data_IF_614898952140
#
_entry.id   IF_614898952140
#
_cell.length_a   1.000
_cell.length_b   1.000
_cell.length_c   1.000
_cell.angle_alpha   90.00
_cell.angle_beta   90.00
_cell.angle_gamma   90.00
#
_symmetry.space_group_name_H-M   'P 1'
#
loop_
_entity.id
_entity.type
_entity.pdbx_description
1 polymer ?
#
# COMPACT_ATOMS: atom_id res chain seq x y z
N UNK A 1 -33.42 -47.76 0.07
CA UNK A 1 -32.54 -47.03 -0.76
C UNK A 1 -31.47 -46.85 0.88
N UNK A 2 -30.41 -47.24 1.25
CA UNK A 2 -29.37 -46.92 1.90
C UNK A 2 -28.66 -45.92 1.96
N UNK A 3 -28.16 -45.19 2.76
CA UNK A 3 -27.38 -44.08 2.82
C UNK A 3 -25.72 -44.79 2.65
N UNK A 4 -24.91 -43.79 1.52
CA UNK A 4 -23.17 -44.53 1.32
C UNK A 4 -22.54 -44.30 2.99
N UNK A 5 -22.21 -44.98 3.39
CA UNK A 5 -21.57 -45.30 4.70
C UNK A 5 -20.46 -44.98 4.68
N UNK A 6 -19.27 -44.23 5.39
CA UNK A 6 -17.83 -44.41 5.41
C UNK A 6 -17.57 -45.73 6.37
N UNK A 7 -16.00 -45.59 6.43
CA UNK A 7 -15.51 -46.38 7.27
C UNK A 7 -15.86 -46.17 8.84
N UNK A 8 -15.88 -47.97 9.69
CA UNK A 8 -15.52 -47.53 10.85
C UNK A 8 -14.28 -46.63 11.57
N UNK A 9 -14.43 -45.91 12.44
CA UNK A 9 -13.40 -44.89 12.93
C UNK A 9 -12.11 -46.02 13.55
N UNK A 10 -12.88 -47.10 13.98
CA UNK A 10 -12.19 -48.79 14.89
C UNK A 10 -11.54 -49.01 13.66
N UNK A 11 -11.95 -49.02 12.91
CA UNK A 11 -11.19 -49.98 11.55
C UNK A 11 -9.85 -50.15 12.13
N UNK A 12 -8.98 -51.00 11.98
CA UNK A 12 -7.64 -50.83 11.84
C UNK A 12 -7.38 -51.78 10.35
N UNK A 13 -6.48 -51.07 9.61
CA UNK A 13 -5.62 -50.99 8.64
C UNK A 13 -5.14 -52.59 8.62
N UNK A 14 -4.99 -53.16 7.62
CA UNK A 14 -4.11 -54.49 7.19
C UNK A 14 -2.75 -53.58 7.00
N UNK A 15 -2.60 -52.59 5.86
CA UNK A 15 -1.15 -52.17 5.64
C UNK A 15 -1.45 -50.55 5.65
N UNK A 16 -0.73 -50.05 6.92
CA UNK A 16 -0.32 -48.88 7.24
C UNK A 16 -0.63 -48.06 6.08
N UNK A 17 -1.38 -46.63 6.24
CA UNK A 17 -1.09 -45.70 4.68
C UNK A 17 0.29 -44.39 5.16
N UNK A 18 0.81 -44.25 4.39
CA UNK A 18 1.98 -43.60 4.56
C UNK A 18 1.15 -41.76 4.02
N UNK A 19 1.33 -40.88 4.39
CA UNK A 19 1.25 -39.33 4.73
C UNK A 19 1.20 -39.22 3.01
N UNK A 20 1.99 -39.35 2.16
CA UNK A 20 2.12 -39.69 0.73
C UNK A 20 1.25 -39.92 0.43
N UNK A 21 0.32 -40.75 0.55
CA UNK A 21 -0.46 -41.25 -0.40
C UNK A 21 -2.10 -40.68 -0.11
N UNK A 22 -2.00 -39.75 1.17
CA UNK A 22 -2.91 -38.67 1.29
C UNK A 22 -3.28 -38.05 0.54
N UNK A 23 -2.14 -37.45 -0.41
CA UNK A 23 -1.70 -36.18 -1.20
C UNK A 23 -1.58 -36.38 -2.48
N UNK A 24 -2.67 -35.78 -3.46
CA UNK A 24 -3.09 -36.48 -4.64
C UNK A 24 -1.68 -35.45 -5.44
N UNK A 25 -1.52 -35.97 -6.59
CA UNK A 25 -0.06 -35.72 -7.49
C UNK A 25 -0.45 -34.33 -7.98
N UNK A 26 -1.23 -33.73 -8.05
CA UNK A 26 -1.73 -32.39 -8.11
C UNK A 26 -1.96 -31.47 -7.34
N UNK A 27 -1.57 -31.58 -5.61
CA UNK A 27 -1.90 -30.74 -4.94
C UNK A 27 -1.07 -29.33 -4.74
N UNK A 28 -1.31 -29.11 -3.88
CA UNK A 28 -0.58 -27.24 -3.98
C UNK A 28 0.98 -27.54 -3.78
N UNK A 29 0.57 -28.36 -2.69
CA UNK A 29 1.66 -28.25 -1.48
C UNK A 29 2.81 -29.09 -1.73
N UNK A 30 2.63 -29.86 -2.84
CA UNK A 30 3.89 -30.67 -3.54
C UNK A 30 4.83 -29.41 -4.39
N UNK A 31 3.88 -28.48 -4.82
CA UNK A 31 5.15 -27.43 -5.22
C UNK A 31 5.37 -26.57 -4.33
N UNK A 32 4.53 -26.58 -2.85
CA UNK A 32 5.32 -25.81 -2.01
C UNK A 32 6.45 -25.92 -1.28
N UNK A 33 6.47 -27.16 -1.31
CA UNK A 33 7.42 -28.25 -0.97
C UNK A 33 8.89 -27.87 -1.55
N UNK A 34 8.99 -28.14 -2.67
CA UNK A 34 10.15 -27.97 -4.02
C UNK A 34 10.48 -26.91 -3.90
N UNK A 35 9.04 -26.05 -4.56
CA UNK A 35 9.68 -24.49 -4.47
C UNK A 35 10.41 -24.11 -3.20
N UNK A 36 10.30 -23.94 -2.02
CA UNK A 36 11.18 -23.58 -0.68
C UNK A 36 12.09 -24.13 -0.66
N UNK A 37 12.60 -25.84 -0.92
CA UNK A 37 13.28 -26.05 -0.43
C UNK A 37 14.39 -26.27 -1.93
N UNK A 38 14.35 -25.37 -3.10
CA UNK A 38 15.00 -24.64 -3.99
C UNK A 38 15.52 -23.38 -3.35
N UNK A 39 14.90 -22.71 -2.28
CA UNK A 39 15.04 -21.45 -1.99
C UNK A 39 16.66 -21.33 -1.27
N UNK A 40 17.86 -20.60 -1.64
CA UNK A 40 19.04 -20.58 -0.50
C UNK A 40 18.88 -19.24 0.45
N UNK A 41 17.98 -19.64 1.32
CA UNK A 41 17.22 -18.95 2.50
C UNK A 41 18.19 -18.40 3.07
N UNK A 42 19.47 -19.03 3.30
CA UNK A 42 20.72 -17.96 3.60
C UNK A 42 21.00 -16.53 2.69
N UNK A 43 20.70 -16.60 1.44
CA UNK A 43 21.21 -15.65 0.37
C UNK A 43 19.71 -14.78 0.83
N UNK A 44 18.63 -15.20 1.05
CA UNK A 44 17.86 -14.60 1.83
C UNK A 44 17.43 -13.03 2.54
N UNK A 45 18.22 -14.08 3.65
CA UNK A 45 18.60 -13.52 4.82
C UNK A 45 17.66 -13.88 6.19
N UNK A 46 17.30 -15.78 5.60
CA UNK A 46 16.65 -16.24 7.06
C UNK A 46 17.50 -16.08 7.98
N UNK A 47 17.09 -15.76 9.46
CA UNK A 47 17.55 -16.36 10.83
C UNK A 47 17.49 -17.71 10.88
N UNK A 48 18.61 -18.45 11.01
CA UNK A 48 18.39 -19.87 11.40
C UNK A 48 18.91 -20.77 10.37
N UNK A 49 19.06 -20.03 9.54
CA UNK A 49 19.16 -21.14 8.03
C UNK A 49 20.53 -21.70 8.35
N UNK A 50 21.46 -21.27 8.93
CA UNK A 50 22.47 -22.16 9.67
C UNK A 50 22.26 -22.83 10.72
N UNK A 51 21.86 -23.94 11.13
CA UNK A 51 21.84 -24.63 12.79
C UNK A 51 23.31 -24.26 13.59
N UNK A 52 22.32 -23.55 14.40
CA UNK A 52 23.48 -23.36 15.76
C UNK A 52 24.59 -24.50 16.40
N UNK A 53 25.91 -24.47 17.04
CA UNK A 53 26.12 -26.14 17.29
C UNK A 53 25.75 -26.37 18.68
N UNK A 54 24.99 -24.88 19.67
CA UNK A 54 24.62 -25.08 20.89
C UNK A 54 23.74 -24.55 21.13
N UNK A 55 22.69 -25.33 22.18
CA UNK A 55 21.55 -24.80 22.44
C UNK A 55 20.23 -25.73 22.07
N UNK A 56 18.87 -25.50 22.25
CA UNK A 56 18.01 -25.91 21.88
C UNK A 56 17.63 -25.90 20.08
N UNK A 57 17.84 -27.44 19.32
CA UNK A 57 17.54 -27.32 17.72
C UNK A 57 15.94 -26.82 17.54
N UNK A 58 16.50 -25.08 16.90
CA UNK A 58 15.50 -24.29 16.30
C UNK A 58 14.55 -25.33 14.97
N UNK A 59 12.94 -24.89 14.58
CA UNK A 59 12.92 -25.67 13.55
C UNK A 59 13.42 -25.19 12.22
N UNK A 60 13.34 -25.94 11.55
CA UNK A 60 13.67 -25.42 10.02
C UNK A 60 13.53 -24.11 9.32
N UNK A 61 13.91 -23.02 9.29
CA UNK A 61 13.19 -22.23 8.89
C UNK A 61 12.55 -22.40 7.36
N UNK A 62 12.73 -23.46 6.24
CA UNK A 62 12.19 -23.72 4.92
C UNK A 62 10.41 -24.26 5.63
N UNK A 63 10.63 -25.17 6.79
CA UNK A 63 9.02 -25.84 7.27
C UNK A 63 8.08 -24.84 8.06
N UNK A 64 8.80 -23.56 8.20
CA UNK A 64 8.35 -22.00 8.78
C UNK A 64 7.93 -21.46 7.60
N UNK A 65 8.70 -21.16 6.71
CA UNK A 65 8.24 -20.58 5.53
C UNK A 65 6.77 -21.29 4.43
N UNK A 66 7.33 -22.61 4.55
CA UNK A 66 6.24 -23.62 3.79
C UNK A 66 4.55 -23.29 4.89
N UNK A 67 5.37 -23.55 6.06
CA UNK A 67 3.28 -22.95 6.73
C UNK A 67 2.78 -21.67 6.67
N UNK A 68 3.57 -20.60 6.43
CA UNK A 68 3.19 -19.53 5.98
C UNK A 68 2.71 -19.32 3.87
N UNK A 69 3.71 -19.68 3.31
CA UNK A 69 2.96 -19.71 2.25
C UNK A 69 1.73 -20.81 2.06
N UNK A 70 1.08 -21.84 2.87
CA UNK A 70 0.40 -22.49 2.71
C UNK A 70 -0.94 -21.85 3.29
N UNK A 71 -0.87 -20.83 4.61
CA UNK A 71 -1.69 -20.25 5.38
C UNK A 71 -2.05 -18.94 4.42
N UNK A 72 -1.13 -18.14 3.75
CA UNK A 72 -1.23 -16.87 2.96
C UNK A 72 -2.21 -17.72 1.41
N UNK A 73 -1.75 -18.68 1.02
CA UNK A 73 -3.37 -19.17 -0.34
C UNK A 73 -4.20 -19.82 0.56
N UNK A 74 -4.61 -20.00 1.23
CA UNK A 74 -5.11 -20.75 1.98
C UNK A 74 -6.73 -20.04 3.42
N UNK A 75 -6.00 -18.51 3.27
CA UNK A 75 -6.47 -17.16 4.19
C UNK A 75 -6.31 -17.68 5.38
N UNK A 76 -5.51 -18.29 5.97
CA UNK A 76 -5.06 -18.78 6.40
C UNK A 76 -3.89 -18.08 7.16
N UNK A 77 -4.25 -16.82 8.11
CA UNK A 77 -3.28 -15.29 7.91
C UNK A 77 -2.69 -15.43 10.00
N UNK A 78 -3.36 -15.66 10.87
CA UNK A 78 -3.21 -16.03 11.87
C UNK A 78 -2.32 -17.15 12.65
N UNK A 79 -0.89 -16.95 13.44
CA UNK A 79 0.14 -17.80 13.58
C UNK A 79 -0.75 -18.62 14.65
N UNK A 80 -2.03 -17.87 15.34
CA UNK A 80 -2.87 -19.08 16.54
C UNK A 80 -3.45 -20.05 15.66
N UNK A 81 -4.64 -19.97 13.99
CA UNK A 81 -4.75 -20.98 13.36
C UNK A 81 -3.66 -21.71 12.80
N UNK A 82 -2.47 -21.57 12.32
CA UNK A 82 -1.82 -21.91 12.00
C UNK A 82 -1.41 -23.58 12.61
N UNK A 83 -1.23 -22.71 14.03
CA UNK A 83 -0.77 -23.68 14.95
C UNK A 83 -1.70 -25.13 15.16
N UNK A 84 -3.43 -24.37 15.44
CA UNK A 84 -4.30 -25.51 15.11
C UNK A 84 -4.54 -26.09 13.85
N UNK A 85 -4.32 -25.97 12.73
CA UNK A 85 -3.95 -26.58 11.39
C UNK A 85 -2.63 -27.76 11.32
N UNK A 86 -1.49 -27.45 12.00
CA UNK A 86 -0.64 -28.22 11.84
C UNK A 86 -1.03 -29.47 12.61
N UNK A 87 -2.20 -29.64 13.65
CA UNK A 87 -2.42 -30.49 14.71
C UNK A 87 -3.44 -31.39 13.49
N UNK A 88 -4.58 -30.56 12.65
CA UNK A 88 -5.19 -31.31 12.23
C UNK A 88 -5.59 -31.36 10.73
N UNK A 89 -5.01 -30.84 9.72
CA UNK A 89 -4.88 -30.63 8.66
C UNK A 89 -4.14 -32.18 8.00
N UNK A 90 -4.20 -32.58 6.92
CA UNK A 90 -3.57 -33.72 6.43
C UNK A 90 -2.47 -32.91 5.90
N UNK A 91 -2.81 -31.93 4.94
CA UNK A 91 -2.06 -31.07 4.00
C UNK A 91 -0.36 -30.67 4.70
N UNK A 92 -1.24 -29.66 5.83
CA UNK A 92 0.12 -29.42 6.94
C UNK A 92 0.89 -30.95 7.27
N UNK A 93 0.40 -31.68 7.81
CA UNK A 93 1.00 -32.82 8.60
C UNK A 93 2.11 -33.20 7.69
N UNK A 94 1.85 -33.50 6.20
CA UNK A 94 2.96 -33.79 4.59
C UNK A 94 3.86 -32.98 4.97
N UNK A 95 3.47 -31.68 4.60
CA UNK A 95 4.34 -30.22 4.28
C UNK A 95 5.05 -29.96 5.63
N UNK A 96 4.97 -30.39 6.53
CA UNK A 96 6.16 -30.31 8.15
C UNK A 96 6.36 -31.55 8.60
N UNK A 97 6.15 -32.62 7.90
CA UNK A 97 6.20 -33.97 8.72
C UNK A 97 6.08 -34.42 9.61
N UNK A 98 4.97 -34.00 10.33
CA UNK A 98 3.91 -33.54 11.46
C UNK A 98 4.08 -32.83 12.89
N UNK A 99 5.59 -31.95 12.06
CA UNK A 99 5.60 -30.88 13.19
C UNK A 99 4.94 -30.03 13.43
N UNK A 100 4.79 -29.44 14.74
CA UNK A 100 3.56 -28.62 15.46
C UNK A 100 4.18 -27.39 16.22
N UNK A 101 4.87 -26.79 14.98
CA UNK A 101 4.94 -25.24 15.91
C UNK A 101 4.28 -24.65 16.53
N UNK A 102 4.89 -23.96 17.72
CA UNK A 102 3.38 -23.35 18.52
C UNK A 102 3.57 -21.78 18.08
N UNK A 103 2.50 -21.24 18.65
CA UNK A 103 1.74 -20.27 17.56
C UNK A 103 3.08 -18.99 17.97
N UNK A 104 3.61 -18.92 18.85
CA UNK A 104 4.57 -17.85 19.61
C UNK A 104 5.77 -18.50 18.36
N UNK A 105 6.61 -19.47 18.11
CA UNK A 105 7.67 -19.57 17.09
C UNK A 105 6.76 -19.40 15.61
N UNK A 106 5.55 -19.12 15.33
CA UNK A 106 5.08 -19.11 14.38
C UNK A 106 5.69 -17.48 13.91
N UNK A 107 5.11 -16.65 14.77
CA UNK A 107 4.92 -15.15 14.44
C UNK A 107 6.35 -14.91 14.77
N UNK A 108 6.82 -15.67 15.85
CA UNK A 108 8.66 -14.70 15.63
C UNK A 108 9.23 -14.86 14.38
N UNK A 109 9.08 -16.21 13.92
CA UNK A 109 9.21 -16.58 12.73
C UNK A 109 9.01 -15.10 11.60
N UNK A 110 7.92 -14.66 11.54
CA UNK A 110 7.27 -14.03 10.60
C UNK A 110 8.07 -12.13 11.08
N UNK A 111 8.06 -12.35 12.39
CA UNK A 111 8.67 -11.03 12.77
C UNK A 111 10.08 -10.72 12.31
N UNK A 112 11.02 -11.66 12.52
CA UNK A 112 12.06 -11.62 12.40
C UNK A 112 13.18 -11.74 11.03
N UNK A 113 12.38 -12.48 10.20
CA UNK A 113 12.37 -12.48 8.58
C UNK A 113 11.79 -12.10 7.86
N UNK A 114 11.48 -10.84 8.76
CA UNK A 114 10.30 -9.40 7.52
C UNK A 114 11.25 -8.96 6.48
N UNK A 115 12.24 -8.82 6.15
CA UNK A 115 13.05 -8.52 5.19
C UNK A 115 13.16 -9.55 3.47
N UNK A 116 12.98 -10.89 4.20
CA UNK A 116 13.77 -12.03 3.18
C UNK A 116 11.89 -12.46 2.97
N UNK A 117 10.78 -11.87 3.40
CA UNK A 117 9.21 -12.16 2.76
C UNK A 117 9.44 -11.41 1.24
N UNK A 118 10.20 -10.29 1.13
CA UNK A 118 10.19 -9.69 -0.46
C UNK A 118 11.11 -10.49 -1.64
N UNK A 119 12.36 -10.89 -1.13
CA UNK A 119 13.07 -11.95 -1.77
C UNK A 119 12.21 -13.21 -1.95
N UNK A 120 11.97 -13.89 -1.51
CA UNK A 120 10.98 -14.46 -1.69
C UNK A 120 10.43 -15.00 -3.10
N UNK A 121 8.85 -13.59 -2.84
CA UNK A 121 7.89 -13.03 -4.26
C UNK A 121 9.14 -12.81 -5.27
N UNK A 122 10.52 -11.87 -5.37
CA UNK A 122 11.23 -11.75 -6.60
C UNK A 122 11.71 -13.01 -6.92
N UNK A 123 11.72 -13.83 -6.02
CA UNK A 123 12.44 -15.42 -6.65
C UNK A 123 11.25 -15.90 -7.66
N UNK A 124 10.24 -16.38 -6.99
CA UNK A 124 8.82 -16.70 -7.52
C UNK A 124 8.54 -15.95 -8.51
N UNK A 125 8.68 -14.35 -8.69
CA UNK A 125 8.50 -13.39 -9.77
C UNK A 125 9.52 -13.46 -10.92
N UNK A 126 10.87 -14.36 -10.60
CA UNK A 126 11.65 -14.56 -11.61
C UNK A 126 11.73 -15.91 -12.14
N UNK A 127 11.17 -17.13 -11.09
CA UNK A 127 10.48 -18.07 -11.93
C UNK A 127 9.39 -18.20 -12.91
N UNK A 128 8.39 -17.47 -12.61
CA UNK A 128 7.16 -16.60 -13.25
C UNK A 128 8.15 -16.45 -15.05
N UNK A 129 9.21 -15.48 -14.70
CA UNK A 129 9.76 -14.87 -15.79
C UNK A 129 10.27 -15.99 -16.51
N UNK A 130 10.79 -16.89 -16.34
CA UNK A 130 11.60 -18.23 -16.59
C UNK A 130 10.66 -19.10 -17.47
N UNK A 131 10.02 -19.16 -17.09
CA UNK A 131 8.46 -19.62 -17.65
C UNK A 131 7.70 -19.37 -18.63
N UNK A 132 8.17 -17.73 -19.05
CA UNK A 132 7.34 -17.03 -19.75
C UNK A 132 6.45 -16.19 -19.60
N UNK A 133 5.44 -16.43 -18.33
CA UNK A 133 4.29 -16.42 -18.11
C UNK A 133 4.47 -14.77 -17.80
N UNK A 134 5.42 -13.98 -17.66
CA UNK A 134 4.87 -12.44 -17.88
C UNK A 134 5.19 -11.93 -19.15
N UNK A 135 4.48 -11.06 -19.86
CA UNK A 135 4.62 -10.51 -21.37
C UNK A 135 5.88 -9.60 -21.38
N UNK A 136 5.50 -8.78 -20.23
CA UNK A 136 7.15 -7.94 -19.66
C UNK A 136 7.16 -6.54 -20.56
N UNK A 137 6.29 -6.41 -21.46
CA UNK A 137 5.94 -5.21 -22.47
C UNK A 137 4.97 -4.01 -22.15
N UNK A 138 3.99 -4.77 -21.68
CA UNK A 138 3.20 -3.60 -20.53
C UNK A 138 2.69 -3.96 -19.65
N UNK A 139 2.29 -3.10 -18.45
CA UNK A 139 2.62 -3.18 -17.35
C UNK A 139 1.73 -2.13 -16.54
N UNK A 140 0.66 -2.44 -15.24
CA UNK A 140 0.00 -1.50 -14.88
C UNK A 140 0.07 -1.21 -13.41
N UNK A 141 -0.08 0.04 -13.09
CA UNK A 141 0.50 0.57 -11.77
C UNK A 141 -0.61 0.65 -11.57
N UNK A 142 -1.15 0.29 -9.74
CA UNK A 142 -2.16 0.91 -9.26
C UNK A 142 -1.72 0.84 -7.51
N UNK A 143 -2.59 1.76 -6.69
CA UNK A 143 -2.59 1.98 -5.37
C UNK A 143 -3.55 1.41 -4.53
N UNK A 144 -3.87 0.92 -3.70
CA UNK A 144 -4.80 0.28 -2.83
C UNK A 144 -4.54 0.85 -1.10
N UNK A 145 -5.50 1.47 -0.67
CA UNK A 145 -5.33 1.14 0.72
C UNK A 145 -5.85 0.10 1.38
N UNK A 146 -4.86 -0.14 2.84
CA UNK A 146 -5.59 -1.20 3.37
C UNK A 146 -5.12 -1.02 5.23
N UNK A 147 -6.50 -1.23 5.86
CA UNK A 147 -6.42 -0.74 6.98
C UNK A 147 -5.38 -1.07 8.19
N UNK A 148 -4.72 -0.31 8.40
CA UNK A 148 -3.93 -0.37 9.64
C UNK A 148 -4.27 -1.13 11.10
N UNK A 149 -3.73 -2.37 12.02
CA UNK A 149 -4.28 -2.37 13.04
C UNK A 149 -4.31 -0.91 14.05
N UNK A 150 -5.15 -0.20 14.20
CA UNK A 150 -5.32 0.70 14.55
C UNK A 150 -6.79 0.87 14.74
N UNK A 151 -7.43 2.02 16.02
CA UNK A 151 -8.74 2.51 15.98
C UNK A 151 -8.76 4.00 16.01
N UNK A 152 -9.87 4.23 15.06
CA UNK A 152 -10.16 5.79 14.78
C UNK A 152 -9.74 6.74 15.75
N UNK A 153 -10.13 6.48 17.45
CA UNK A 153 -10.01 6.87 18.47
C UNK A 153 -8.76 7.51 18.53
N UNK A 154 -7.56 6.58 18.38
CA UNK A 154 -6.29 6.67 18.70
C UNK A 154 -5.50 7.45 17.54
N UNK A 155 -5.71 7.67 17.18
CA UNK A 155 -5.41 9.01 16.22
C UNK A 155 -5.44 10.00 16.42
N UNK A 156 -4.35 10.84 16.08
CA UNK A 156 -4.67 12.42 16.12
C UNK A 156 -3.33 13.20 15.80
N UNK A 157 -4.15 14.36 15.16
CA UNK A 157 -3.88 15.15 14.59
C UNK A 157 -3.48 16.22 15.32
N UNK A 158 -2.57 17.44 15.42
CA UNK A 158 -2.28 19.23 16.13
C UNK A 158 -3.59 19.64 16.42
N UNK A 159 -5.00 19.99 15.93
CA UNK A 159 -5.61 20.35 15.99
C UNK A 159 -6.71 19.74 17.02
N UNK A 160 -6.84 18.26 16.64
CA UNK A 160 -7.46 17.15 17.56
C UNK A 160 -6.70 16.99 19.45
N UNK A 161 -5.44 17.24 19.18
CA UNK A 161 -4.28 17.35 19.93
C UNK A 161 -4.64 18.76 20.98
N UNK A 162 -4.69 19.90 20.23
CA UNK A 162 -5.13 20.84 20.94
C UNK A 162 -6.36 21.06 21.52
N UNK A 163 -6.79 20.38 21.09
CA UNK A 163 -8.77 20.77 21.16
C UNK A 163 -8.74 19.19 22.65
N UNK A 164 -8.62 18.74 22.38
CA UNK A 164 -8.34 17.44 24.00
C UNK A 164 -7.46 18.22 25.09
N UNK A 165 -6.33 18.46 24.96
CA UNK A 165 -5.56 19.56 25.82
C UNK A 165 -6.56 20.68 26.51
N UNK A 166 -7.00 21.70 25.72
CA UNK A 166 -8.00 22.24 26.33
C UNK A 166 -9.12 21.67 26.75
N UNK A 167 -9.47 21.11 26.23
CA UNK A 167 -11.36 20.10 27.23
C UNK A 167 -10.35 19.68 28.16
N UNK A 168 -9.15 19.43 28.75
CA UNK A 168 -8.95 18.66 29.64
C UNK A 168 -8.25 19.77 31.02
N UNK A 169 -7.73 21.24 30.33
CA UNK A 169 -7.89 22.09 31.22
C UNK A 169 -9.02 22.70 31.86
N UNK A 170 -9.70 22.98 30.94
CA UNK A 170 -10.97 23.52 31.08
C UNK A 170 -11.74 22.73 32.41
N UNK A 171 -11.30 20.97 32.16
CA UNK A 171 -12.18 19.83 33.40
C UNK A 171 -11.22 20.41 34.48
N UNK A 172 -9.89 20.21 34.80
CA UNK A 172 -9.03 20.30 35.70
C UNK A 172 -9.26 21.90 36.32
N UNK A 173 -9.44 23.53 35.53
CA UNK A 173 -10.12 24.26 35.94
C UNK A 173 -11.72 24.26 37.20
N UNK A 174 -12.49 23.53 36.04
CA UNK A 174 -13.84 23.04 36.76
C UNK A 174 -13.37 22.52 38.34
N UNK A 175 -12.91 21.31 38.25
CA UNK A 175 -12.71 20.24 39.57
C UNK A 175 -11.79 20.82 40.50
N UNK A 176 -11.12 21.94 40.11
CA UNK A 176 -10.48 23.14 41.07
C UNK A 176 -11.19 24.23 42.01
N UNK A 177 -12.21 24.40 40.76
CA UNK A 177 -12.98 25.50 41.31
C UNK A 177 -14.05 24.62 42.68
N UNK A 178 -14.41 23.40 41.99
CA UNK A 178 -15.24 22.83 43.07
C UNK A 178 -14.39 22.08 44.33
N UNK A 179 -13.78 21.85 44.33
CA UNK A 179 -12.21 21.65 45.59
C UNK A 179 -12.58 23.11 46.37
N UNK A 180 -12.29 24.61 45.69
CA UNK A 180 -11.90 25.40 46.32
C UNK A 180 -13.50 25.88 46.96
N UNK A 181 -15.06 25.39 46.36
CA UNK A 181 -16.05 25.93 47.10
C UNK A 181 -16.26 24.84 48.34
N UNK A 182 -15.68 23.41 47.99
CA UNK A 182 -16.24 22.39 48.99
C UNK A 182 -15.02 23.10 50.35
N UNK A 183 -13.88 23.08 49.81
CA UNK A 183 -12.98 23.84 51.44
C UNK A 183 -13.45 24.81 52.01
N UNK A 184 -14.57 25.78 51.30
CA UNK A 184 -15.34 27.13 51.93
C UNK A 184 -16.89 26.24 52.59
N UNK A 185 -17.12 25.41 52.39
CA UNK A 185 -18.21 24.62 52.96
C UNK A 185 -17.81 23.43 53.86
N UNK A 186 -16.63 23.01 53.64
CA UNK A 186 -15.87 22.52 54.70
C UNK A 186 -15.29 22.81 56.16
N UNK A 187 -15.03 24.16 56.37
CA UNK A 187 -15.40 24.88 57.31
C UNK A 187 -16.56 24.70 58.21
N UNK A 188 -17.42 23.59 57.68
CA UNK A 188 -18.73 23.39 58.20
C UNK A 188 -19.21 21.84 58.65
N UNK A 189 -18.72 20.67 57.96
CA UNK A 189 -18.97 19.09 57.61
C UNK A 189 -17.54 18.62 57.56
N UNK A 190 -17.08 17.68 58.04
CA UNK A 190 -15.92 16.85 57.99
C UNK A 190 -16.75 15.77 57.03
N UNK A 191 -15.65 15.24 55.89
CA UNK A 191 -15.05 13.96 55.59
C UNK A 191 -16.25 13.93 54.24
N UNK A 192 -15.47 13.11 53.29
CA UNK A 192 -16.10 12.37 52.24
C UNK A 192 -15.82 12.89 50.42
N UNK A 193 -15.12 14.14 50.53
CA UNK A 193 -15.33 14.71 49.01
C UNK A 193 -14.07 14.48 48.46
N UNK A 194 -12.77 15.33 49.09
CA UNK A 194 -11.81 15.50 48.47
C UNK A 194 -10.54 14.92 48.08
N UNK A 195 -10.39 13.88 48.21
CA UNK A 195 -9.61 12.80 48.15
C UNK A 195 -9.50 11.98 46.39
N UNK A 196 -11.05 11.94 46.19
CA UNK A 196 -11.11 11.49 44.76
C UNK A 196 -11.50 12.42 43.98
N UNK A 197 -11.25 13.61 44.73
CA UNK A 197 -11.53 14.80 43.52
C UNK A 197 -10.09 15.20 42.51
N UNK A 198 -8.98 15.23 44.12
CA UNK A 198 -7.44 15.19 43.82
C UNK A 198 -6.66 14.22 42.71
N UNK A 199 -7.29 12.61 43.43
CA UNK A 199 -6.80 11.70 42.57
C UNK A 199 -7.22 12.14 41.10
N UNK A 200 -8.65 12.43 40.35
CA UNK A 200 -9.13 12.51 39.57
C UNK A 200 -8.27 13.92 38.59
N UNK A 201 -7.98 14.63 39.42
CA UNK A 201 -7.24 15.75 38.53
C UNK A 201 -6.09 15.50 38.52
N UNK A 202 -4.79 14.60 38.86
CA UNK A 202 -3.80 14.33 39.03
C UNK A 202 -3.86 13.00 37.72
N UNK A 203 -4.23 12.08 37.75
CA UNK A 203 -4.89 11.71 36.31
C UNK A 203 -5.12 12.61 35.10
N UNK A 204 -5.68 13.65 35.05
CA UNK A 204 -6.26 14.54 34.28
C UNK A 204 -4.65 15.30 33.81
N UNK A 205 -4.21 15.95 34.89
CA UNK A 205 -2.42 16.36 34.46
C UNK A 205 -1.75 15.28 34.25
N UNK A 206 -1.57 14.29 34.43
CA UNK A 206 -0.55 13.19 33.56
C UNK A 206 -1.32 13.15 32.05
N UNK A 207 -2.82 12.60 31.72
CA UNK A 207 -2.65 12.65 30.30
C UNK A 207 -3.07 14.01 29.12
N UNK A 208 -3.03 15.19 30.61
CA UNK A 208 -2.12 16.47 29.26
C UNK A 208 -0.95 16.24 29.57
N UNK A 209 -0.02 16.01 30.27
CA UNK A 209 1.54 15.65 30.12
C UNK A 209 1.80 14.88 28.99
N UNK A 210 0.74 13.93 28.77
CA UNK A 210 0.87 12.68 27.67
C UNK A 210 0.59 13.35 25.97
N UNK A 211 -0.05 14.13 26.11
CA UNK A 211 -0.65 14.81 24.83
C UNK A 211 -0.24 16.54 24.45
N UNK A 212 0.50 16.92 25.68
CA UNK A 212 1.73 17.75 25.29
C UNK A 212 3.00 17.22 24.78
N UNK A 213 3.28 15.65 25.16
CA UNK A 213 4.49 15.17 24.75
C UNK A 213 4.19 14.86 22.69
N UNK A 214 3.00 14.34 22.54
CA UNK A 214 2.60 13.72 21.56
C UNK A 214 2.50 14.83 20.59
N UNK A 215 1.97 16.14 21.02
CA UNK A 215 2.36 17.43 20.40
C UNK A 215 3.61 17.78 20.25
N UNK A 216 4.44 17.48 20.81
CA UNK A 216 5.92 18.06 20.84
C UNK A 216 6.78 17.16 19.96
N UNK A 217 6.49 15.84 19.91
CA UNK A 217 6.61 15.14 18.83
C UNK A 217 5.89 15.21 17.17
N UNK A 218 4.86 15.56 17.63
CA UNK A 218 3.86 16.09 15.97
C UNK A 218 4.58 17.23 15.25
N UNK A 219 5.44 18.06 16.04
CA UNK A 219 6.05 19.15 15.81
C UNK A 219 7.89 19.23 15.33
N UNK A 220 8.21 18.51 15.89
CA UNK A 220 9.59 17.79 15.87
C UNK A 220 9.38 16.88 14.15
N UNK A 221 8.52 16.19 14.21
CA UNK A 221 8.35 14.93 13.02
C UNK A 221 8.28 15.84 11.62
N UNK A 222 7.30 16.94 11.67
CA UNK A 222 7.20 17.48 10.84
C UNK A 222 5.60 16.58 9.94
N UNK A 223 5.08 15.61 11.14
CA UNK A 223 4.48 15.24 10.27
C UNK A 223 2.74 15.25 10.58
N UNK A 224 1.82 15.29 9.56
CA UNK A 224 0.24 15.61 10.00
C UNK A 224 0.03 15.36 11.15
N UNK A 225 -0.16 13.77 11.60
CA UNK A 225 -0.72 13.20 12.19
C UNK A 225 0.20 11.91 12.89
N UNK A 226 -0.26 11.53 13.89
CA UNK A 226 0.20 10.41 15.05
C UNK A 226 -0.51 9.75 15.05
N UNK A 227 -0.25 8.34 15.41
CA UNK A 227 -0.96 7.31 15.49
C UNK A 227 0.05 6.23 16.90
N UNK A 228 -1.01 6.54 17.63
CA UNK A 228 -0.66 5.89 18.91
C UNK A 228 -0.24 4.21 18.86
N UNK A 229 -1.40 3.44 18.22
CA UNK A 229 -1.27 2.16 18.05
C UNK A 229 -0.06 1.49 17.13
N UNK A 230 0.24 2.47 15.57
CA UNK A 230 0.79 1.93 14.31
C UNK A 230 1.39 3.55 14.40
N UNK A 231 2.49 3.98 14.50
CA UNK A 231 3.21 5.27 14.52
C UNK A 231 3.13 5.69 12.93
N UNK A 232 3.61 4.39 12.42
CA UNK A 232 3.92 4.43 10.82
C UNK A 232 2.84 4.50 10.06
N UNK A 233 1.45 4.41 10.31
CA UNK A 233 0.25 4.18 9.89
C UNK A 233 -0.63 5.46 9.63
N UNK A 234 -1.24 5.82 8.47
CA UNK A 234 -1.13 7.29 8.28
C UNK A 234 -3.37 7.23 7.99
N UNK A 235 -3.79 7.96 7.98
CA UNK A 235 -4.97 8.65 8.11
C UNK A 235 -5.14 8.73 6.34
N UNK A 236 -5.81 7.95 5.73
CA UNK A 236 -6.38 7.23 4.45
C UNK A 236 -7.31 7.97 3.86
N UNK A 237 -8.14 8.22 3.03
CA UNK A 237 -9.49 8.42 2.67
C UNK A 237 -10.01 7.07 2.18
N UNK A 238 -10.07 6.06 2.54
CA UNK A 238 -11.03 5.16 2.85
C UNK A 238 -12.58 5.29 2.92
N UNK A 239 -12.83 6.07 3.70
CA UNK A 239 -14.07 6.45 4.41
C UNK A 239 -14.13 7.84 4.42
N UNK A 240 -15.57 8.17 5.18
CA UNK A 240 -15.40 9.96 5.28
C UNK A 240 -15.11 10.30 6.53
N UNK A 241 -14.87 9.34 6.86
CA UNK A 241 -14.01 9.21 8.51
C UNK A 241 -12.21 9.29 8.46
N UNK A 242 -11.87 9.06 7.39
CA UNK A 242 -10.49 8.42 6.98
C UNK A 242 -10.23 7.85 8.09
N UNK A 243 -9.85 6.43 7.51
CA UNK A 243 -9.42 4.84 8.13
C UNK A 243 -8.08 5.41 8.31
N UNK A 244 -7.11 4.99 9.19
CA UNK A 244 -5.72 4.66 9.49
C UNK A 244 -5.41 3.35 8.68
N UNK A 245 -4.59 3.76 7.80
CA UNK A 245 -3.96 2.45 6.77
C UNK A 245 -2.79 2.96 6.19
N UNK A 246 -2.39 1.43 5.35
CA UNK A 246 -0.94 1.52 4.49
C UNK A 246 -1.63 2.06 3.24
N UNK A 247 -0.60 2.36 2.32
CA UNK A 247 -0.73 2.46 0.59
C UNK A 247 0.16 1.44 0.45
N UNK A 248 -0.95 0.35 -0.53
CA UNK A 248 -0.48 -0.74 -0.92
C UNK A 248 -0.36 -0.50 -2.59
N UNK A 249 1.19 -0.48 -2.56
CA UNK A 249 1.43 -0.29 -4.80
C UNK A 249 1.76 -1.54 -5.48
N UNK A 250 1.29 -1.71 -6.53
CA UNK A 250 1.81 -3.30 -6.97
C UNK A 250 1.53 -2.69 -8.76
N UNK A 251 2.95 -3.42 -8.96
CA UNK A 251 2.88 -3.38 -10.68
C UNK A 251 2.27 -4.55 -10.84
N UNK A 252 1.73 -4.81 -12.17
CA UNK A 252 1.22 -5.62 -12.76
C UNK A 252 1.35 -6.23 -13.92
N UNK A 253 1.76 -7.37 -14.35
CA UNK A 253 2.01 -7.57 -15.99
C UNK A 253 0.68 -8.15 -16.65
N UNK A 254 0.43 -7.23 -17.88
CA UNK A 254 -0.94 -7.87 -18.90
C UNK A 254 -0.85 -8.50 -19.25
N UNK A 255 0.26 -9.57 -19.25
CA UNK A 255 -0.18 -11.41 -19.79
C UNK A 255 -1.02 -12.00 -18.81
N UNK A 256 -0.77 -11.86 -17.97
CA UNK A 256 -1.24 -13.15 -16.58
C UNK A 256 -2.03 -12.59 -15.64
N UNK A 257 -2.04 -11.33 -15.98
CA UNK A 257 -2.23 -10.22 -14.46
C UNK A 257 -1.50 -10.95 -13.30
N UNK A 258 -0.16 -11.61 -13.36
CA UNK A 258 0.75 -11.44 -12.24
C UNK A 258 1.44 -9.96 -11.94
N UNK A 259 1.76 -10.26 -10.78
CA UNK A 259 2.13 -8.79 -10.03
C UNK A 259 3.91 -9.17 -9.97
N UNK A 260 4.50 -8.07 -10.63
CA UNK A 260 6.24 -8.12 -10.98
C UNK A 260 6.59 -7.47 -9.37
N UNK A 261 5.94 -6.35 -8.98
CA UNK A 261 6.55 -5.64 -8.10
C UNK A 261 5.55 -5.31 -7.00
N UNK A 262 5.93 -5.10 -5.97
CA UNK A 262 4.96 -4.90 -4.92
C UNK A 262 5.81 -4.28 -3.88
N UNK A 263 4.60 -2.99 -2.92
CA UNK A 263 5.37 -2.27 -1.95
C UNK A 263 4.55 -1.89 -1.38
N UNK A 264 4.82 -1.29 -0.03
CA UNK A 264 3.80 -0.94 0.97
C UNK A 264 4.53 0.41 1.93
N UNK A 265 3.74 1.29 1.59
CA UNK A 265 3.88 2.72 1.98
C UNK A 265 3.29 3.19 2.74
N UNK A 266 3.61 4.63 3.81
CA UNK A 266 2.85 5.44 4.00
C UNK A 266 2.18 6.93 3.51
N UNK A 267 2.62 7.06 2.45
CA UNK A 267 2.55 7.70 1.67
C UNK A 267 0.84 8.00 1.17
N UNK A 268 0.12 9.09 1.52
CA UNK A 268 -1.26 9.47 1.56
C UNK A 268 -1.85 9.34 0.19
N UNK A 269 -0.79 9.97 -0.88
CA UNK A 269 -1.19 10.00 -2.21
C UNK A 269 -0.16 9.25 -3.51
N UNK A 270 -0.26 8.96 -4.17
CA UNK A 270 0.33 7.58 -5.25
C UNK A 270 1.00 8.99 -6.07
N UNK A 271 1.08 10.28 -6.16
CA UNK A 271 1.65 10.55 -7.45
C UNK A 271 3.17 10.78 -7.32
N UNK A 272 3.98 10.06 -6.05
CA UNK A 272 5.40 10.35 -6.23
C UNK A 272 5.60 8.64 -6.00
N UNK A 273 4.88 7.72 -6.50
CA UNK A 273 5.32 6.22 -6.51
C UNK A 273 5.49 5.83 -8.03
N UNK A 274 4.90 6.52 -9.10
CA UNK A 274 4.83 5.85 -10.64
C UNK A 274 6.36 5.71 -10.67
N UNK A 275 7.70 6.31 -10.69
CA UNK A 275 8.54 6.25 -11.11
C UNK A 275 9.68 5.36 -10.57
N UNK A 276 9.38 4.77 -8.74
CA UNK A 276 9.98 3.71 -8.21
C UNK A 276 9.17 2.84 -8.54
N UNK A 277 7.95 1.92 -8.85
CA UNK A 277 7.50 0.88 -9.11
C UNK A 277 7.53 0.98 -10.41
N UNK A 278 7.78 1.78 -11.25
CA UNK A 278 7.83 0.78 -12.60
C UNK A 278 9.01 0.96 -12.85
N UNK A 279 10.40 1.01 -12.33
CA UNK A 279 12.00 1.44 -12.65
C UNK A 279 11.85 -0.28 -12.17
N UNK A 280 11.51 -0.74 -10.48
CA UNK A 280 11.31 -1.91 -10.31
C UNK A 280 10.98 -3.14 -10.96
N UNK A 281 9.67 -2.78 -11.20
CA UNK A 281 9.17 -3.80 -12.48
C UNK A 281 9.66 -3.61 -13.72
N UNK A 282 10.58 -2.74 -14.29
CA UNK A 282 11.32 -3.02 -15.52
C UNK A 282 12.61 -3.44 -15.37
N UNK A 283 13.33 -2.89 -13.78
CA UNK A 283 14.37 -4.47 -13.32
C UNK A 283 14.30 -6.00 -13.58
N UNK A 284 13.16 -6.25 -12.71
CA UNK A 284 12.58 -7.54 -12.87
C UNK A 284 12.27 -8.12 -14.23
N UNK A 285 11.26 -7.31 -14.73
CA UNK A 285 11.49 -7.53 -16.64
C UNK A 285 12.73 -7.87 -17.32
N UNK A 286 13.66 -6.93 -17.08
CA UNK A 286 14.95 -6.77 -17.70
C UNK A 286 14.51 -6.16 -18.75
N UNK A 287 13.90 -5.65 -19.20
CA UNK A 287 13.90 -5.08 -20.64
C UNK A 287 14.23 -3.50 -20.44
N UNK A 288 14.82 -3.24 -22.18
CA UNK A 288 14.82 -1.45 -21.88
C UNK A 288 14.08 -0.85 -22.51
N UNK A 289 12.93 -1.19 -22.82
CA UNK A 289 11.68 -0.36 -22.56
C UNK A 289 10.79 -0.98 -22.37
N UNK A 290 9.38 -0.34 -21.52
CA UNK A 290 8.35 -1.01 -21.04
C UNK A 290 7.12 0.22 -20.97
N UNK A 291 6.05 -0.53 -21.92
CA UNK A 291 4.82 0.56 -21.27
C UNK A 291 4.17 0.55 -20.07
N UNK A 292 3.75 1.37 -19.47
CA UNK A 292 3.37 1.94 -17.97
C UNK A 292 1.96 2.68 -18.02
N UNK A 293 0.86 1.78 -17.27
CA UNK A 293 -0.46 2.44 -17.02
C UNK A 293 -0.18 2.79 -15.70
N UNK A 294 -1.14 3.61 -15.84
CA UNK A 294 -1.25 4.24 -14.36
C UNK A 294 -2.89 5.10 -14.32
N UNK A 295 -3.24 5.57 -12.98
CA UNK A 295 -4.66 6.25 -13.25
C UNK A 295 -4.27 7.81 -12.74
N UNK A 296 -4.97 8.43 -13.02
CA UNK A 296 -4.85 9.97 -12.60
C UNK A 296 -4.04 10.62 -11.46
N UNK A 297 -4.32 9.49 -10.34
CA UNK A 297 -3.49 9.69 -8.66
C UNK A 297 -1.68 9.66 -9.25
N UNK A 298 -1.48 8.96 -10.40
CA UNK A 298 0.00 9.01 -10.26
C UNK A 298 0.13 10.60 -11.31
N UNK A 299 -0.55 11.46 -11.82
CA UNK A 299 -0.46 12.33 -12.36
C UNK A 299 0.74 13.40 -11.95
N UNK A 300 1.95 12.97 -11.95
CA UNK A 300 2.98 14.38 -11.59
C UNK A 300 4.24 14.90 -12.41
N UNK A 301 4.83 15.64 -13.13
CA UNK A 301 5.70 15.67 -14.11
C UNK A 301 6.25 15.06 -14.22
N UNK A 302 7.19 15.58 -12.97
CA UNK A 302 8.61 15.06 -12.61
C UNK A 302 8.88 13.26 -12.94
N UNK A 303 7.73 12.40 -12.24
CA UNK A 303 7.63 11.33 -11.97
C UNK A 303 7.76 10.98 -13.55
N UNK A 304 6.22 11.53 -14.37
CA UNK A 304 6.26 11.48 -15.51
C UNK A 304 7.76 11.57 -16.70
N UNK A 305 8.32 12.46 -16.00
CA UNK A 305 9.30 12.88 -17.18
C UNK A 305 10.41 11.92 -16.58
N UNK A 306 10.86 11.45 -15.19
CA UNK A 306 11.61 10.32 -14.96
C UNK A 306 11.33 8.93 -15.66
N UNK A 307 10.33 8.65 -15.39
CA UNK A 307 9.86 7.40 -16.65
C UNK A 307 10.17 7.42 -17.80
N UNK A 308 10.24 8.38 -18.60
CA UNK A 308 10.49 8.71 -19.78
C UNK A 308 11.49 8.58 -20.59
N UNK A 309 12.62 9.33 -19.68
CA UNK A 309 14.08 9.55 -19.60
C UNK A 309 14.97 8.08 -19.21
N UNK A 310 14.03 7.20 -18.59
CA UNK A 310 14.36 6.15 -18.08
C UNK A 310 13.82 4.97 -18.96
N UNK A 311 13.30 5.28 -20.21
CA UNK A 311 12.74 4.55 -21.50
C UNK A 311 11.66 3.92 -20.79
N UNK A 312 10.68 4.48 -20.33
CA UNK A 312 9.46 3.72 -19.57
C UNK A 312 8.64 5.12 -20.24
N UNK A 313 7.74 4.12 -21.11
CA UNK A 313 6.84 4.53 -21.88
C UNK A 313 5.41 4.92 -21.35
N UNK A 314 4.53 6.24 -20.88
CA UNK A 314 3.40 6.19 -20.14
C UNK A 314 2.39 6.68 -20.78
N UNK A 315 1.68 6.31 -19.93
CA UNK A 315 -0.14 6.34 -20.00
C UNK A 315 -1.23 6.88 -19.10
N UNK A 316 -1.56 8.17 -18.55
CA UNK A 316 -2.10 8.75 -17.42
C UNK A 316 -2.79 9.73 -18.13
N UNK A 317 -4.34 9.88 -17.81
CA UNK A 317 -5.24 10.43 -17.91
C UNK A 317 -5.21 11.60 -17.30
N UNK A 318 -5.02 12.71 -18.00
CA UNK A 318 -4.98 13.51 -16.84
C UNK A 318 -6.63 14.31 -15.78
N UNK A 319 -6.33 14.87 -15.15
CA UNK A 319 -7.47 15.13 -14.17
C UNK A 319 -7.57 16.34 -14.42
N UNK A 320 -9.02 16.86 -15.13
CA UNK A 320 -9.20 17.81 -14.98
C UNK A 320 -9.56 18.83 -13.39
N UNK A 321 -8.46 19.33 -13.10
CA UNK A 321 -8.41 19.77 -11.97
C UNK A 321 -8.71 21.86 -12.02
N UNK A 322 -8.91 22.23 -13.18
CA UNK A 322 -9.01 23.57 -13.54
C UNK A 322 -9.69 24.27 -13.08
N UNK A 323 -9.92 24.98 -11.80
CA UNK A 323 -10.59 26.20 -10.80
C UNK A 323 -10.99 27.19 -11.96
N UNK A 324 -10.89 27.38 -13.41
CA UNK A 324 -11.36 28.06 -14.53
C UNK A 324 -12.69 27.33 -14.85
N UNK A 325 -12.37 26.31 -15.24
CA UNK A 325 -13.06 25.10 -15.91
C UNK A 325 -14.28 24.78 -14.94
N UNK A 326 -13.77 24.83 -13.60
CA UNK A 326 -15.16 25.14 -12.79
C UNK A 326 -15.87 26.03 -12.34
N UNK A 327 -15.41 27.18 -12.83
CA UNK A 327 -16.04 28.74 -12.76
C UNK A 327 -16.54 29.09 -13.99
N UNK A 328 -16.80 27.44 -14.86
CA UNK A 328 -17.07 28.12 -16.28
C UNK A 328 -16.90 29.05 -17.33
N UNK A 329 -14.96 29.58 -16.86
CA UNK A 329 -14.24 29.95 -17.60
C UNK A 329 -13.50 29.32 -18.52
N UNK A 330 -12.82 29.82 -19.52
CA UNK A 330 -11.77 28.86 -20.73
C UNK A 330 -11.02 28.11 -19.54
N UNK A 331 -10.46 26.96 -19.56
CA UNK A 331 -9.37 26.21 -19.27
C UNK A 331 -8.16 26.44 -19.84
N UNK A 332 -7.24 25.98 -19.66
CA UNK A 332 -5.70 25.91 -19.92
C UNK A 332 -5.56 25.39 -21.59
N UNK A 333 -6.37 24.06 -21.67
CA UNK A 333 -6.52 23.26 -23.01
C UNK A 333 -7.12 24.57 -24.49
N UNK A 334 -7.91 25.59 -23.93
CA UNK A 334 -8.26 26.07 -24.91
C UNK A 334 -7.39 27.60 -25.37
N UNK A 335 -6.04 27.34 -25.27
CA UNK A 335 -4.84 28.32 -25.32
C UNK A 335 -3.93 27.06 -25.86
N UNK A 336 -3.86 27.70 -27.39
CA UNK A 336 -3.10 26.78 -28.53
C UNK A 336 -1.25 27.35 -28.40
N UNK A 337 -0.56 26.46 -27.75
CA UNK A 337 0.80 26.93 -27.95
C UNK A 337 1.93 26.50 -29.28
N UNK A 338 1.90 27.66 -29.38
CA UNK A 338 3.28 27.53 -30.88
C UNK A 338 4.59 27.66 -30.63
N UNK A 339 4.82 26.18 -30.57
CA UNK A 339 6.34 26.10 -29.92
C UNK A 339 7.50 27.25 -30.99
N UNK A 340 7.34 27.69 -32.25
CA UNK A 340 8.09 28.46 -33.38
C UNK A 340 8.38 29.77 -32.61
N UNK A 341 7.35 30.28 -32.45
CA UNK A 341 7.56 31.81 -32.02
C UNK A 341 7.22 31.38 -30.21
N UNK A 342 7.25 30.56 -29.22
CA UNK A 342 7.62 30.32 -28.05
C UNK A 342 6.07 31.43 -27.15
N UNK A 343 5.18 31.21 -27.97
CA UNK A 343 3.89 31.84 -27.13
C UNK A 343 2.56 30.85 -27.28
N UNK A 344 1.39 31.37 -26.66
CA UNK A 344 -0.07 31.25 -26.84
C UNK A 344 -0.56 31.67 -27.56
N UNK A 345 -1.45 31.08 -28.12
CA UNK A 345 -2.91 32.01 -28.94
C UNK A 345 -3.96 31.74 -28.46
N UNK A 346 -4.84 32.78 -27.67
CA UNK A 346 -6.19 32.65 -26.66
C UNK A 346 -6.96 32.56 -27.92
N UNK A 347 -8.25 32.04 -27.16
CA UNK A 347 -9.70 32.13 -27.39
C UNK A 347 -10.15 33.21 -28.64
N UNK A 348 -9.56 33.99 -28.51
CA UNK A 348 -9.82 35.26 -29.02
C UNK A 348 -9.01 35.85 -30.26
N UNK A 349 -8.09 35.11 -30.51
CA UNK A 349 -6.79 35.14 -31.43
C UNK A 349 -5.93 35.96 -31.28
N UNK A 350 -5.65 36.35 -30.16
CA UNK A 350 -4.58 37.01 -29.61
C UNK A 350 -3.13 36.36 -29.48
N UNK A 351 -2.59 36.91 -29.28
CA UNK A 351 -0.91 36.06 -28.84
C UNK A 351 -0.03 36.58 -27.44
N UNK A 352 -0.37 35.77 -26.55
CA UNK A 352 -0.05 35.50 -25.51
C UNK A 352 1.69 35.70 -25.43
N UNK A 353 2.69 36.55 -25.21
CA UNK A 353 3.97 36.59 -25.26
C UNK A 353 4.71 36.34 -24.26
N UNK A 354 5.63 35.40 -24.08
CA UNK A 354 6.35 35.30 -22.70
C UNK A 354 7.01 36.53 -22.15
N UNK A 355 7.16 36.54 -20.80
CA UNK A 355 7.67 37.60 -20.06
C UNK A 355 8.72 36.99 -19.18
N UNK A 356 8.26 36.15 -18.39
CA UNK A 356 9.47 35.50 -17.04
C UNK A 356 9.35 34.03 -17.29
N UNK A 357 10.71 33.74 -16.70
CA UNK A 357 10.47 32.49 -15.22
C UNK A 357 10.46 32.65 -14.37
N UNK A 358 9.34 31.76 -13.66
CA UNK A 358 9.33 31.87 -12.07
C UNK A 358 10.01 30.32 -11.79
N UNK A 359 10.65 30.13 -10.48
CA UNK A 359 10.85 28.23 -9.75
C UNK A 359 9.30 28.39 -8.82
N UNK A 360 8.67 27.25 -9.33
CA UNK A 360 7.66 26.79 -8.24
C UNK A 360 7.61 25.60 -8.08
N UNK A 361 7.66 25.22 -6.97
CA UNK A 361 7.82 23.29 -6.20
C UNK A 361 9.02 22.83 -7.10
N UNK A 362 10.23 24.05 -6.80
CA UNK A 362 11.45 22.90 -7.56
C UNK A 362 11.07 22.65 -9.41
N UNK A 363 10.17 23.04 -9.87
CA UNK A 363 9.92 23.75 -11.06
C UNK A 363 9.97 24.77 -11.99
N UNK A 364 10.81 24.93 -12.84
CA UNK A 364 10.92 26.39 -13.99
C UNK A 364 9.65 26.37 -14.55
N UNK A 365 8.70 27.48 -14.33
CA UNK A 365 7.42 27.64 -15.18
C UNK A 365 7.66 28.61 -15.92
N UNK A 366 7.41 28.89 -16.87
CA UNK A 366 7.25 30.55 -17.64
C UNK A 366 6.12 30.96 -18.17
N UNK A 367 5.95 32.27 -18.00
CA UNK A 367 4.75 32.92 -17.68
C UNK A 367 4.47 33.32 -19.23
N UNK A 368 2.78 33.41 -19.59
CA UNK A 368 2.86 33.85 -20.88
C UNK A 368 1.36 34.93 -20.79
N UNK A 369 1.41 36.08 -21.88
CA UNK A 369 0.08 36.89 -21.28
C UNK A 369 -0.07 38.28 -22.38
N UNK A 370 -0.89 38.79 -22.63
CA UNK A 370 -1.37 39.78 -23.61
C UNK A 370 -1.64 41.27 -22.86
N UNK A 371 -1.74 42.51 -23.21
CA UNK A 371 -2.44 43.42 -22.85
C UNK A 371 -3.81 43.81 -23.46
N UNK A 372 -3.36 42.77 -24.95
CA UNK A 372 -5.22 43.29 -25.64
C UNK A 372 -6.06 42.48 -24.70
N UNK A 373 -5.98 41.38 -23.78
CA UNK A 373 -6.96 41.40 -22.77
C UNK A 373 -8.16 42.22 -22.03
N UNK A 374 -7.66 43.84 -22.09
CA UNK A 374 -8.25 44.77 -21.44
C UNK A 374 -9.51 45.11 -22.80
N UNK A 375 -9.26 45.04 -23.71
CA UNK A 375 -9.95 45.55 -24.96
C UNK A 375 -10.96 44.34 -25.70
N UNK A 376 -10.62 43.12 -24.60
CA UNK A 376 -11.56 41.35 -25.38
C UNK A 376 -12.69 41.76 -24.92
N UNK A 377 -13.25 41.27 -25.59
CA UNK A 377 -14.90 41.33 -26.18
C UNK A 377 -15.41 39.69 -25.12
N UNK A 378 -14.42 39.07 -25.13
CA UNK A 378 -14.72 37.77 -24.47
C UNK A 378 -13.79 37.32 -23.40
N UNK A 379 -13.55 38.29 -22.67
CA UNK A 379 -12.45 38.28 -21.63
C UNK A 379 -13.63 38.02 -20.19
N UNK A 380 -14.59 37.82 -20.01
CA UNK A 380 -15.88 37.66 -18.98
C UNK A 380 -15.18 36.02 -18.93
N UNK A 381 -15.49 35.73 -20.01
CA UNK A 381 -15.88 33.80 -20.43
C UNK A 381 -14.47 33.36 -19.86
N UNK A 382 -13.44 34.31 -19.90
CA UNK A 382 -11.62 33.90 -19.77
C UNK A 382 -11.33 34.19 -18.67
N UNK A 383 -11.19 35.28 -17.43
CA UNK A 383 -10.73 35.60 -16.72
C UNK A 383 -11.39 36.61 -15.63
N UNK A 384 -11.73 36.34 -14.79
CA UNK A 384 -12.20 37.14 -13.55
C UNK A 384 -10.96 38.45 -13.01
N UNK A 385 -10.15 37.94 -13.86
CA UNK A 385 -8.75 39.32 -13.26
C UNK A 385 -8.97 40.78 -14.47
N UNK A 386 -8.91 41.87 -13.26
CA UNK A 386 -8.87 43.05 -14.07
C UNK A 386 -8.73 43.35 -15.14
N UNK A 387 -6.99 42.87 -14.77
CA UNK A 387 -5.97 42.79 -15.86
C UNK A 387 -6.17 42.13 -17.17
N UNK A 388 -5.23 40.73 -16.96
CA UNK A 388 -5.24 39.81 -18.30
C UNK A 388 -5.00 38.70 -17.46
N UNK A 389 -5.40 37.74 -18.63
CA UNK A 389 -5.30 36.06 -18.40
C UNK A 389 -3.97 35.77 -18.34
N UNK A 390 -3.34 34.87 -17.32
CA UNK A 390 -1.80 34.65 -17.42
C UNK A 390 -1.57 33.23 -17.57
N UNK A 391 -1.30 32.79 -18.31
CA UNK A 391 -1.17 31.28 -19.61
C UNK A 391 0.39 30.75 -18.22
N UNK A 392 0.56 29.71 -18.03
CA UNK A 392 1.71 29.17 -17.35
C UNK A 392 2.10 28.30 -17.87
N UNK A 393 3.44 27.53 -18.58
CA UNK A 393 3.99 26.55 -18.94
C UNK A 393 5.09 26.05 -18.34
N UNK A 394 5.62 24.45 -17.82
CA UNK A 394 6.50 24.33 -17.19
C UNK A 394 7.54 24.05 -18.49
N UNK A 395 8.66 23.98 -18.08
CA UNK A 395 9.73 23.78 -19.18
C UNK A 395 9.84 22.63 -20.25
N UNK A 396 9.60 21.74 -19.47
CA UNK A 396 9.30 20.15 -19.97
C UNK A 396 7.80 19.67 -20.32
N UNK A 397 6.67 20.80 -20.64
CA UNK A 397 5.71 20.08 -20.57
C UNK A 397 5.23 19.41 -22.10
N UNK A 398 5.49 19.93 -22.69
CA UNK A 398 6.76 19.06 -23.67
C UNK A 398 6.31 17.41 -23.91
N UNK A 399 6.68 16.99 -22.67
CA UNK A 399 7.07 16.00 -22.69
C UNK A 399 5.45 15.03 -22.03
N UNK A 400 4.18 16.10 -21.29
CA UNK A 400 2.90 16.00 -20.84
C UNK A 400 2.11 15.97 -21.67
N UNK A 401 2.23 17.10 -23.43
CA UNK A 401 1.45 17.16 -24.05
C UNK A 401 1.53 15.78 -24.77
N UNK A 402 2.79 14.64 -25.49
CA UNK A 402 3.20 14.14 -25.96
C UNK A 402 2.55 12.84 -25.20
N UNK A 403 2.59 12.93 -23.98
CA UNK A 403 1.77 11.73 -23.12
C UNK A 403 0.34 11.83 -23.19
N UNK A 404 -0.28 13.41 -23.25
CA UNK A 404 -1.70 13.20 -23.82
C UNK A 404 -2.40 12.80 -24.85
N UNK A 405 -0.89 13.03 -25.88
CA UNK A 405 -1.20 12.74 -27.16
C UNK A 405 -1.73 11.17 -27.75
N UNK A 406 -0.28 10.53 -26.87
CA UNK A 406 -0.51 9.16 -26.79
C UNK A 406 -1.86 8.62 -26.04
N UNK A 407 -2.50 9.28 -24.91
CA UNK A 407 -2.93 8.93 -24.47
C UNK A 407 -4.81 9.00 -25.13
N UNK A 408 -4.77 9.60 -25.75
CA UNK A 408 -6.01 10.31 -26.78
C UNK A 408 -6.09 8.78 -27.85
N UNK A 409 -4.88 8.57 -28.56
CA UNK A 409 -4.67 7.70 -29.82
C UNK A 409 -5.06 6.22 -29.06
N UNK A 410 -4.44 6.14 -27.72
CA UNK A 410 -4.77 4.55 -27.28
C UNK A 410 -5.74 4.56 -25.85
N UNK A 411 -7.02 5.08 -26.43
CA UNK A 411 -8.28 5.09 -26.06
C UNK A 411 -8.56 3.55 -24.82
N UNK A 412 -7.97 2.24 -25.84
CA UNK A 412 -8.46 1.12 -25.10
C UNK A 412 -7.01 0.61 -24.17
N UNK A 413 -6.23 1.25 -24.41
CA UNK A 413 -5.37 0.71 -23.37
C UNK A 413 -5.54 0.94 -21.76
N UNK A 414 -6.35 2.12 -21.70
CA UNK A 414 -6.69 2.91 -20.19
C UNK A 414 -8.11 2.45 -20.04
N UNK A 415 -8.88 1.61 -21.14
CA UNK A 415 -10.04 0.58 -20.11
C UNK A 415 -9.11 -0.87 -19.73
N UNK A 416 -8.05 -1.22 -20.43
CA UNK A 416 -7.36 -2.23 -19.68
C UNK A 416 -6.48 -2.50 -18.70
N UNK A 417 -6.17 -1.56 -18.21
CA UNK A 417 -5.70 -0.87 -17.38
C UNK A 417 -6.45 -1.18 -15.82
N UNK A 418 -7.78 -1.27 -15.99
CA UNK A 418 -8.78 -1.57 -14.89
C UNK A 418 -8.92 -3.15 -14.63
N UNK A 419 -8.90 -3.35 -15.91
CA UNK A 419 -8.70 -5.29 -15.42
C UNK A 419 -7.63 -5.71 -15.39
N UNK A 420 -6.97 -5.23 -15.44
CA UNK A 420 -5.14 -5.73 -15.03
C UNK A 420 -4.87 -5.51 -13.65
N UNK A 421 -5.26 -4.40 -13.24
CA UNK A 421 -4.87 -4.08 -11.46
C UNK A 421 -6.15 -4.29 -10.30
N UNK A 422 -7.36 -4.51 -11.10
CA UNK A 422 -8.57 -4.89 -10.27
C UNK A 422 -8.50 -6.27 -9.68
N UNK A 423 -8.07 -7.16 -10.45
CA UNK A 423 -7.97 -8.53 -10.35
C UNK A 423 -6.67 -9.09 -9.21
N UNK A 424 -5.67 -8.70 -8.91
CA UNK A 424 -5.07 -8.38 -7.97
C UNK A 424 -5.71 -8.21 -6.30
N UNK A 425 -6.49 -6.88 -6.35
CA UNK A 425 -6.43 -6.58 -5.10
C UNK A 425 -7.98 -6.93 -5.22
N UNK A 426 -8.89 -7.31 -5.83
CA UNK A 426 -9.88 -8.18 -5.58
C UNK A 426 -9.73 -9.08 -4.85
N UNK A 427 -9.27 -10.28 -5.50
CA UNK A 427 -8.52 -11.39 -5.27
C UNK A 427 -8.31 -11.19 -3.04
N UNK A 428 -7.11 -10.24 -3.04
CA UNK A 428 -6.45 -10.28 -1.69
C UNK A 428 -7.47 -9.76 -1.15
N UNK A 429 -8.43 -8.76 -1.52
CA UNK A 429 -9.44 -7.93 -0.59
C UNK A 429 -11.02 -8.92 -0.18
N UNK A 430 -11.13 -9.82 -1.18
CA UNK A 430 -12.51 -10.15 -1.09
C UNK A 430 -11.94 -11.62 -0.59
N UNK A 431 -11.56 -12.44 -1.80
CA UNK A 431 -11.32 -13.71 -1.86
C UNK A 431 -10.21 -14.22 -0.97
N UNK A 432 -9.09 -14.01 -0.27
CA UNK A 432 -8.51 -13.64 0.91
C UNK A 432 -8.56 -13.30 2.18
N UNK A 433 -9.49 -12.42 2.41
CA UNK A 433 -10.37 -11.83 3.18
C UNK A 433 -9.00 -10.39 4.12
N UNK A 434 -8.51 -9.90 3.25
CA UNK A 434 -7.59 -9.39 3.85
C UNK A 434 -7.94 -7.63 3.36
N UNK A 435 -8.28 -7.51 4.42
CA UNK A 435 -8.79 -5.57 4.25
C UNK A 435 -8.15 -4.93 5.19
N UNK A 436 -7.91 -5.94 6.26
CA UNK A 436 -6.54 -5.31 7.03
C UNK A 436 -5.43 -5.90 6.98
N UNK A 437 -4.62 -5.08 7.80
CA UNK A 437 -3.08 -5.90 8.33
C UNK A 437 -3.18 -5.98 9.50
N UNK A 438 -2.24 -7.78 10.01
CA UNK A 438 -2.41 -8.09 11.12
C UNK A 438 -1.08 -7.49 12.16
N UNK A 439 -0.23 -7.20 11.20
CA UNK A 439 1.07 -6.69 11.66
C UNK A 439 1.22 -4.69 11.83
N UNK A 440 1.69 -4.41 13.04
CA UNK A 440 2.18 -3.25 13.18
C UNK A 440 3.59 -2.48 12.67
N UNK A 441 3.54 -1.64 11.98
CA UNK A 441 4.79 -0.86 11.68
C UNK A 441 5.26 -1.26 10.29
N UNK A 442 5.85 -0.14 9.45
CA UNK A 442 5.68 -0.01 8.28
C UNK A 442 6.72 -1.59 7.63
N UNK A 443 7.36 -1.77 8.09
CA UNK A 443 8.54 -3.29 7.82
C UNK A 443 8.03 -4.39 8.25
N UNK A 444 7.09 -4.71 9.03
CA UNK A 444 6.51 -5.76 9.25
C UNK A 444 5.31 -5.94 8.45
N UNK A 445 4.42 -4.83 8.02
CA UNK A 445 3.34 -4.79 7.17
C UNK A 445 4.03 -5.04 5.55
N UNK A 446 4.80 -4.66 5.46
CA UNK A 446 5.13 -5.09 4.05
C UNK A 446 5.58 -6.28 3.83
N UNK A 447 6.13 -7.10 4.76
CA UNK A 447 6.45 -8.39 5.22
C UNK A 447 5.26 -8.95 4.74
N UNK A 448 4.60 -9.19 5.81
CA UNK A 448 2.67 -9.22 5.37
C UNK A 448 2.25 -9.10 3.80
N UNK A 449 2.73 -7.86 3.27
CA UNK A 449 1.93 -7.80 2.19
C UNK A 449 3.07 -8.85 1.19
N UNK A 450 3.98 -8.79 1.41
CA UNK A 450 4.85 -10.10 0.61
C UNK A 450 4.58 -11.41 0.37
N UNK A 451 3.77 -11.44 1.47
CA UNK A 451 3.22 -12.93 1.54
C UNK A 451 2.12 -13.03 0.35
N UNK A 452 0.90 -12.37 0.74
CA UNK A 452 -0.04 -12.22 0.46
C UNK A 452 0.00 -12.00 -1.54
N UNK A 453 0.71 -11.24 -1.63
CA UNK A 453 1.10 -10.93 -3.31
C UNK A 453 1.93 -12.26 -3.70
N UNK A 454 2.78 -12.87 -3.07
CA UNK A 454 3.44 -14.18 -3.24
C UNK A 454 2.28 -15.45 -3.39
N UNK A 455 1.25 -15.65 -2.67
CA UNK A 455 0.00 -16.43 -3.00
C UNK A 455 -1.08 -15.97 -3.64
N UNK A 456 -1.11 -14.72 -3.88
CA UNK A 456 -2.01 -14.55 -5.06
C UNK A 456 -1.45 -14.80 -6.70
N UNK A 457 0.35 -14.94 -6.84
CA UNK A 457 0.76 -15.04 -7.37
C UNK A 457 0.95 -16.52 -7.70
N UNK A 458 1.18 -17.34 -6.65
CA UNK A 458 1.18 -18.62 -7.04
C UNK A 458 0.16 -19.16 -7.39
N UNK A 459 -1.01 -18.91 -6.75
CA UNK A 459 -2.47 -19.28 -6.89
C UNK A 459 -2.69 -19.16 -8.38
N UNK A 460 -2.82 -17.98 -9.03
CA UNK A 460 -2.89 -17.54 -10.54
C UNK A 460 -1.71 -18.48 -11.57
N UNK A 461 -0.62 -18.97 -10.73
CA UNK A 461 0.29 -19.47 -11.60
C UNK A 461 -0.31 -21.38 -11.85
N UNK A 462 -0.74 -21.45 -10.83
CA UNK A 462 -0.99 -22.51 -10.60
C UNK A 462 -2.22 -23.05 -11.65
N UNK A 463 -3.93 -21.75 -11.75
CA UNK A 463 -4.56 -22.05 -12.22
C UNK A 463 -4.23 -22.27 -13.78
N UNK A 464 -2.88 -21.64 -14.34
CA UNK A 464 -2.55 -21.35 -15.40
C UNK A 464 -1.80 -22.81 -16.30
N UNK A 465 -1.15 -23.23 -15.44
CA UNK A 465 -0.29 -24.23 -16.20
C UNK A 465 -0.29 -25.36 -14.96
N UNK A 466 -0.82 -25.52 -14.10
CA UNK A 466 -1.16 -26.66 -12.65
C UNK A 466 -0.02 -27.00 -12.24
N UNK A 467 -0.01 -27.73 -11.48
CA UNK A 467 0.92 -28.10 -9.64
C UNK A 467 1.81 -28.60 -11.12
N UNK A 468 2.00 -30.25 -11.54
CA UNK A 468 3.38 -30.44 -12.49
C UNK A 468 3.85 -29.78 -12.76
N UNK A 469 3.33 -29.33 -13.73
CA UNK A 469 4.40 -27.66 -14.65
C UNK A 469 5.53 -27.69 -13.86
N UNK A 470 4.51 -26.74 -12.53
CA UNK A 470 5.07 -25.93 -11.70
C UNK A 470 6.38 -26.97 -11.10
N UNK A 471 6.22 -28.02 -10.45
CA UNK A 471 7.07 -28.57 -10.05
C UNK A 471 8.54 -29.00 -10.85
N UNK A 472 7.85 -29.01 -12.38
CA UNK A 472 9.04 -29.39 -13.17
C UNK A 472 9.98 -28.19 -13.58
N UNK A 473 9.58 -27.12 -13.49
CA UNK A 473 10.07 -26.19 -13.51
C UNK A 473 11.11 -25.64 -12.99
N UNK A 474 10.59 -26.01 -11.14
CA UNK A 474 11.39 -25.56 -10.11
C UNK A 474 12.57 -26.83 -9.74
N UNK A 475 12.32 -27.91 -10.30
CA UNK A 475 13.64 -28.88 -10.43
C UNK A 475 14.65 -28.34 -11.29
#
# INVERSE_FOLDING_TARGET
>A
MSYIEGESRNQALLFPEILDDCISQDNVIRFLDVFVDGLRLEELGFGHSVPETIGRPPYDPRDLLKLYLYGYLNGVRSSRRLERECGRNVELMWLLKKLRPDFKTIADFRKDNRKAFKGVFRQFTLLCKAMGLLGGDLIAIDGSKLKAVNSSDRKFSEKKLQKKIKEIEEKIEKYLADLDRGDEQEAKAQEAGGEGLKEKIEKLKQRKGRYDELLKELERSGESQISLTDPDSRAMPLTPKGDVSYNVQVAVDSKHHLMVEQEVTNAVIDSSQLFFMAQKAKEILGKEQIDVLADMGYYHGDEIKACEEAGMTVYIQKANTSANTALGLFGKERFVYEPEEDCYRCPAGEKLTYHFDSEELGRKIRYYWTTACNACQIKAQCTRNKGFRRITRWVDEEILERMEQRVKANGELMKQRKQIVEHPFGTIKFWNDQRHFLMRGLEKVKAEFSLSALGYNIKRVINLVGVPTLVAATR
#
